data_IF_482151840945
#
_entry.id   IF_482151840945
#
_cell.length_a   1.000
_cell.length_b   1.000
_cell.length_c   1.000
_cell.angle_alpha   90.00
_cell.angle_beta   90.00
_cell.angle_gamma   90.00
#
_symmetry.space_group_name_H-M   'P 1'
#
loop_
_entity.id
_entity.type
_entity.pdbx_description
1 polymer ?
#
# COMPACT_ATOMS: atom_id res chain seq x y z
N UNK A 1 -2.96 -25.04 11.54
CA UNK A 1 -3.31 -24.54 10.27
C UNK A 1 -2.56 -22.87 10.28
N UNK A 2 -2.06 -23.52 8.93
CA UNK A 2 -1.25 -21.78 8.55
C UNK A 2 -1.78 -21.05 8.75
N UNK A 3 -2.04 -20.06 9.25
CA UNK A 3 -2.26 -18.32 9.28
C UNK A 3 -1.93 -18.09 7.99
N UNK A 4 -2.37 -18.24 6.73
CA UNK A 4 -2.20 -17.55 5.38
C UNK A 4 -2.19 -16.64 5.71
N UNK A 5 -1.56 -15.29 6.71
CA UNK A 5 -1.32 -13.87 6.07
C UNK A 5 -1.34 -13.65 4.85
N UNK A 6 -2.38 -13.44 3.69
CA UNK A 6 -2.04 -12.93 2.55
C UNK A 6 -1.14 -12.18 2.79
N UNK A 7 0.11 -12.68 1.88
CA UNK A 7 1.18 -11.51 2.47
C UNK A 7 1.10 -10.11 1.35
N UNK A 8 0.90 -9.27 2.05
CA UNK A 8 0.81 -8.05 2.15
C UNK A 8 1.58 -7.38 0.22
N UNK A 9 2.68 -7.98 0.52
CA UNK A 9 3.79 -7.79 -0.34
C UNK A 9 3.22 -8.63 -1.64
N UNK A 10 2.49 -9.46 -2.06
CA UNK A 10 2.25 -10.25 -3.12
C UNK A 10 1.37 -9.43 -3.99
N UNK A 11 0.26 -8.68 -3.09
CA UNK A 11 -0.17 -7.67 -4.26
C UNK A 11 0.69 -6.75 -4.86
N UNK A 12 1.50 -6.58 -3.81
CA UNK A 12 2.01 -4.60 -4.04
C UNK A 12 3.04 -5.53 -5.19
N UNK A 13 3.57 -6.72 -5.18
CA UNK A 13 4.32 -7.20 -6.04
C UNK A 13 3.98 -7.67 -7.45
N UNK A 14 2.76 -8.04 -7.59
CA UNK A 14 2.00 -8.14 -8.68
C UNK A 14 2.07 -6.99 -9.18
N UNK A 15 1.98 -5.94 -9.09
CA UNK A 15 1.04 -4.82 -9.44
C UNK A 15 2.57 -4.52 -9.42
N UNK A 16 3.39 -4.14 -9.06
CA UNK A 16 5.28 -3.45 -9.97
C UNK A 16 5.23 -4.16 -10.85
N UNK A 17 5.39 -5.95 -11.04
CA UNK A 17 5.75 -6.14 -12.04
C UNK A 17 4.75 -6.05 -13.44
N UNK A 18 3.25 -5.77 -13.15
CA UNK A 18 2.67 -5.40 -14.24
C UNK A 18 2.87 -3.87 -14.66
N UNK A 19 2.94 -2.98 -14.04
CA UNK A 19 3.67 -1.37 -14.03
C UNK A 19 4.72 -1.62 -15.01
N UNK A 20 5.79 -2.83 -14.65
CA UNK A 20 7.11 -2.90 -15.16
C UNK A 20 6.71 -3.48 -17.11
N UNK A 21 5.75 -3.82 -17.32
CA UNK A 21 5.07 -4.24 -18.61
C UNK A 21 5.23 -2.80 -19.48
N UNK A 22 4.60 -1.53 -18.75
CA UNK A 22 4.30 -0.76 -19.46
C UNK A 22 5.32 -0.24 -20.55
N UNK A 23 5.13 0.54 -21.59
CA UNK A 23 6.57 1.35 -21.93
C UNK A 23 6.65 2.40 -21.17
N UNK A 24 7.76 2.67 -20.97
CA UNK A 24 8.56 3.82 -20.10
C UNK A 24 8.10 4.76 -19.62
N UNK A 25 7.57 5.63 -20.98
CA UNK A 25 6.47 6.98 -20.70
C UNK A 25 5.55 6.89 -19.62
N UNK A 26 5.04 5.91 -19.51
CA UNK A 26 3.64 5.26 -18.56
C UNK A 26 3.73 4.94 -17.30
N UNK A 27 5.54 4.98 -17.17
CA UNK A 27 5.37 4.44 -15.77
C UNK A 27 5.48 5.09 -14.73
N UNK A 28 5.83 5.85 -14.86
CA UNK A 28 6.05 7.29 -14.12
C UNK A 28 4.46 7.55 -13.65
N UNK A 29 3.64 8.13 -13.93
CA UNK A 29 2.07 8.18 -13.85
C UNK A 29 1.71 7.09 -12.98
N UNK A 30 2.04 5.81 -13.37
CA UNK A 30 1.82 4.38 -12.64
C UNK A 30 2.46 4.38 -11.46
N UNK A 31 3.54 4.49 -11.19
CA UNK A 31 3.97 4.65 -10.12
C UNK A 31 3.72 5.76 -9.05
N UNK A 32 3.40 7.30 -9.36
CA UNK A 32 2.55 8.01 -8.72
C UNK A 32 1.44 7.70 -8.18
N UNK A 33 1.06 6.63 -9.03
CA UNK A 33 -0.93 6.40 -8.46
C UNK A 33 -0.26 5.30 -7.32
N UNK A 34 0.38 4.30 -7.26
CA UNK A 34 0.95 3.40 -6.02
C UNK A 34 1.34 3.94 -5.00
N UNK A 35 2.19 5.40 -5.39
CA UNK A 35 2.79 6.29 -4.08
C UNK A 35 1.60 6.72 -3.22
N UNK A 36 0.44 7.23 -3.89
CA UNK A 36 -0.43 7.96 -3.85
C UNK A 36 -1.31 6.66 -2.84
N UNK A 37 -1.80 5.78 -2.95
CA UNK A 37 -2.41 4.29 -2.39
C UNK A 37 -1.69 4.45 -0.99
N UNK A 38 -0.43 4.06 -0.90
CA UNK A 38 0.71 3.67 -0.36
C UNK A 38 0.54 4.37 1.10
N UNK A 39 0.82 5.88 0.34
CA UNK A 39 0.83 7.15 1.41
C UNK A 39 -0.51 6.93 1.79
N UNK A 40 -2.01 6.69 1.31
CA UNK A 40 -3.16 6.94 2.20
C UNK A 40 -3.11 5.43 3.03
N UNK A 41 -2.56 4.83 2.98
CA UNK A 41 -3.42 3.55 3.85
C UNK A 41 -1.92 3.98 5.50
N UNK A 42 -1.25 4.62 4.49
CA UNK A 42 -0.06 4.87 6.09
C UNK A 42 -1.09 5.48 6.72
N UNK A 43 -1.21 7.05 6.12
CA UNK A 43 -2.25 8.14 7.09
C UNK A 43 -3.48 7.39 7.65
N UNK A 44 -4.10 6.22 7.15
CA UNK A 44 -5.46 5.70 7.21
C UNK A 44 -4.68 4.98 9.12
N UNK A 45 -3.56 4.27 8.80
CA UNK A 45 -3.26 3.78 10.13
C UNK A 45 -2.60 4.17 11.35
N UNK A 46 -2.24 5.43 10.54
CA UNK A 46 -1.29 5.91 11.76
C UNK A 46 -2.46 7.15 12.50
N UNK A 47 -3.71 7.19 11.88
CA UNK A 47 -5.13 7.93 12.26
C UNK A 47 -5.67 6.76 13.34
N UNK A 48 -5.66 5.42 12.99
CA UNK A 48 -5.90 4.47 13.85
C UNK A 48 -5.68 4.27 15.46
N UNK A 49 -4.49 4.41 15.35
CA UNK A 49 -3.31 4.55 16.19
C UNK A 49 -3.15 5.53 17.14
N UNK A 50 -3.43 7.00 16.61
CA UNK A 50 -3.77 7.84 17.54
C UNK A 50 -5.04 7.94 17.98
N UNK A 51 -6.25 7.59 17.64
CA UNK A 51 -7.62 7.55 18.26
C UNK A 51 -7.05 6.81 19.16
N UNK A 52 -6.94 5.23 18.92
CA UNK A 52 -6.84 4.32 20.40
C UNK A 52 -6.07 4.94 21.62
N UNK A 53 -5.08 5.60 21.32
CA UNK A 53 -4.27 6.34 22.14
C UNK A 53 -4.82 7.57 22.88
N UNK A 54 -6.18 8.21 22.57
CA UNK A 54 -6.53 9.61 22.92
C UNK A 54 -7.93 8.83 23.34
N UNK A 55 -8.67 7.11 23.45
CA UNK A 55 -9.64 6.68 24.12
C UNK A 55 -9.06 6.53 25.78
N UNK A 56 -8.31 6.26 26.01
CA UNK A 56 -7.30 6.00 27.50
C UNK A 56 -7.15 6.80 28.26
N UNK A 57 -8.16 8.37 28.12
CA UNK A 57 -8.10 9.07 29.14
C UNK A 57 -9.47 9.73 29.74
#
# INVERSE_FOLDING_TARGET
>A
MSDEIPQPTDGLWSRLRLIEGQPLAARADAYTVVHDELFRRLESGAKLDSQEKSGDR
#
